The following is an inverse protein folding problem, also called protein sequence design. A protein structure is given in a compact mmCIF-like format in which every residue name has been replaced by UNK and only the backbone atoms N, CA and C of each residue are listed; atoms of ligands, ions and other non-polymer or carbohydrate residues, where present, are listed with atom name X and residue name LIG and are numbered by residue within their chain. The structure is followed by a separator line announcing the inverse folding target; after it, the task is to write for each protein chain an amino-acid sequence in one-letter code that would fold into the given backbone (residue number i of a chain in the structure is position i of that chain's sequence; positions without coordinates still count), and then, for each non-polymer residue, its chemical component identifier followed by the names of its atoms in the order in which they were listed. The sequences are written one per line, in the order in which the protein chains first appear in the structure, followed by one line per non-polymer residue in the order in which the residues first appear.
data_IF_188443928429
#
_entry.id   IF_188443928429
#
_cell.length_a   1.000
_cell.length_b   1.000
_cell.length_c   1.000
_cell.angle_alpha   90.00
_cell.angle_beta   90.00
_cell.angle_gamma   90.00
#
_symmetry.space_group_name_H-M   'P 1'
#
loop_
_entity.id
_entity.type
_entity.pdbx_description
1 polymer ?
#
# COMPACT_ATOMS: atom_id res chain seq x y z
N UNK A 1 24.39 -0.55 -8.96
CA UNK A 1 23.93 0.41 -9.84
C UNK A 1 22.31 0.26 -9.40
N UNK A 2 21.96 1.18 -8.51
CA UNK A 2 20.88 0.72 -7.71
C UNK A 2 19.66 1.58 -7.59
N UNK A 3 18.40 0.95 -8.16
CA UNK A 3 16.95 1.76 -8.18
C UNK A 3 16.23 2.46 -7.16
N UNK A 4 16.11 3.45 -6.97
CA UNK A 4 15.64 4.34 -6.00
C UNK A 4 13.69 4.36 -6.44
N UNK A 5 13.47 4.33 -5.13
CA UNK A 5 11.97 4.79 -5.41
C UNK A 5 11.44 6.23 -6.40
N UNK A 6 12.62 6.68 -6.41
CA UNK A 6 12.07 8.44 -7.54
C UNK A 6 12.83 7.72 -8.74
N UNK A 7 13.65 7.06 -9.25
CA UNK A 7 13.98 6.21 -10.29
C UNK A 7 12.85 5.53 -10.83
N UNK A 8 12.23 4.92 -10.07
CA UNK A 8 11.30 3.66 -10.35
C UNK A 8 9.95 4.33 -10.96
N UNK A 9 9.24 5.74 -10.18
CA UNK A 9 8.58 6.47 -10.63
C UNK A 9 8.53 7.33 -11.58
N UNK A 10 9.85 8.22 -11.62
CA UNK A 10 10.47 8.51 -12.65
C UNK A 10 9.85 7.89 -13.94
N UNK A 11 10.43 6.63 -13.81
CA UNK A 11 10.86 5.62 -14.54
C UNK A 11 8.91 5.19 -15.39
N UNK A 12 8.42 5.18 -14.70
CA UNK A 12 6.95 5.06 -15.40
C UNK A 12 6.21 6.30 -15.89
N UNK A 13 6.48 7.18 -15.24
CA UNK A 13 5.85 8.79 -16.00
C UNK A 13 6.54 9.36 -17.32
N UNK A 14 8.09 8.64 -17.08
CA UNK A 14 8.70 9.50 -18.79
C UNK A 14 9.33 8.16 -19.93
N UNK A 15 9.01 6.71 -18.92
CA UNK A 15 9.35 5.90 -20.37
C UNK A 15 7.74 5.24 -20.93
N UNK A 16 7.13 5.50 -21.53
CA UNK A 16 5.35 5.03 -21.83
C UNK A 16 5.95 3.42 -21.87
N UNK A 17 6.88 2.76 -22.55
CA UNK A 17 6.92 1.29 -22.85
C UNK A 17 7.10 0.35 -21.28
N UNK A 18 7.89 1.11 -20.36
CA UNK A 18 7.98 0.52 -19.44
C UNK A 18 6.52 0.90 -18.51
N UNK A 19 5.69 2.07 -18.26
CA UNK A 19 4.45 1.97 -18.06
C UNK A 19 3.27 0.89 -18.55
N UNK A 20 3.76 0.80 -20.31
CA UNK A 20 2.45 -0.50 -20.70
C UNK A 20 2.82 -1.51 -20.40
N UNK A 21 4.14 -2.12 -20.16
CA UNK A 21 4.38 -3.17 -18.97
C UNK A 21 3.54 -3.19 -17.76
N UNK A 22 3.46 -1.97 -17.42
CA UNK A 22 3.24 -2.00 -15.83
C UNK A 22 1.28 -2.14 -15.93
N UNK A 23 0.94 -1.46 -16.59
CA UNK A 23 -0.48 -1.47 -16.95
C UNK A 23 -0.56 -3.08 -17.65
N UNK A 24 -0.57 -3.43 -18.33
CA UNK A 24 -0.76 -4.89 -18.65
C UNK A 24 -0.36 -6.22 -17.35
N UNK A 25 0.12 -5.34 -16.38
CA UNK A 25 0.20 -6.12 -14.87
C UNK A 25 -1.29 -5.61 -14.22
N UNK A 26 -1.63 -4.64 -14.48
CA UNK A 26 -3.08 -3.71 -13.66
C UNK A 26 -2.44 -3.01 -12.60
N UNK A 27 -0.84 -2.63 -12.77
CA UNK A 27 -0.05 -1.74 -11.72
C UNK A 27 -0.37 -0.37 -12.49
N UNK A 28 -1.18 0.46 -11.29
CA UNK A 28 -1.23 1.89 -11.88
C UNK A 28 0.06 2.71 -10.91
N UNK A 29 -0.21 3.91 -11.66
CA UNK A 29 1.21 4.46 -10.99
C UNK A 29 1.09 5.14 -9.34
N UNK A 30 -0.42 5.13 -9.06
CA UNK A 30 -0.55 4.80 -7.15
C UNK A 30 0.19 3.61 -6.84
N UNK A 31 0.04 2.61 -7.64
CA UNK A 31 0.78 1.40 -7.10
C UNK A 31 2.31 0.90 -7.12
N UNK A 32 3.01 1.76 -7.67
CA UNK A 32 4.29 2.24 -7.73
C UNK A 32 4.74 2.05 -6.74
N UNK A 33 4.66 3.00 -5.47
CA UNK A 33 5.33 2.71 -4.11
C UNK A 33 5.16 1.24 -3.57
N UNK A 34 3.94 0.86 -3.55
CA UNK A 34 3.67 -0.59 -3.47
C UNK A 34 4.67 -1.82 -3.92
N UNK A 35 4.88 -1.41 -5.12
CA UNK A 35 5.97 -2.29 -6.16
C UNK A 35 7.52 -1.81 -5.93
N UNK A 36 7.86 -1.00 -5.72
CA UNK A 36 9.00 -0.37 -4.98
C UNK A 36 9.42 -0.88 -3.53
N UNK A 37 7.97 -1.35 -2.63
CA UNK A 37 8.25 -2.06 -1.28
C UNK A 37 8.31 -3.57 -1.54
N UNK A 38 7.85 -4.30 -2.79
CA UNK A 38 7.85 -5.58 -3.13
C UNK A 38 9.12 -6.37 -3.63
N UNK A 39 9.63 -5.17 -4.99
CA UNK A 39 10.78 -4.92 -5.26
C UNK A 39 12.21 -5.41 -4.31
N UNK A 40 12.14 -4.05 -3.25
CA UNK A 40 12.82 -4.40 -1.83
C UNK A 40 13.05 -5.35 -0.93
N UNK A 41 13.29 -6.29 -1.48
CA UNK A 41 13.04 -7.56 -0.83
C UNK A 41 13.52 -7.72 0.86
N UNK A 42 15.15 -6.71 1.03
CA UNK A 42 15.93 -6.22 2.11
C UNK A 42 15.37 -5.45 2.74
N UNK A 43 14.25 -4.62 2.02
CA UNK A 43 13.66 -3.14 2.95
C UNK A 43 15.51 -2.44 3.00
N UNK A 44 16.36 -2.26 2.17
CA UNK A 44 17.79 -1.45 2.31
C UNK A 44 16.90 -0.03 1.77
N UNK A 45 16.20 0.09 0.54
CA UNK A 45 15.71 1.57 0.87
C UNK A 45 16.08 1.69 -1.00
N UNK A 46 16.64 0.81 -1.59
CA UNK A 46 16.83 0.88 -3.11
C UNK A 46 16.63 -0.99 -3.68
N UNK A 47 16.64 -0.69 -4.92
CA UNK A 47 16.07 -2.31 -5.65
C UNK A 47 17.68 -1.91 -6.31
N UNK A 48 18.38 -3.59 -5.83
CA UNK A 48 19.42 -3.76 -6.60
C UNK A 48 18.69 -4.69 -7.97
N UNK A 49 19.85 -4.57 -8.91
CA UNK A 49 19.55 -5.66 -10.15
C UNK A 49 19.13 -6.51 -9.89
N UNK A 50 19.37 -7.97 -8.69
CA UNK A 50 19.02 -9.24 -8.93
C UNK A 50 17.79 -8.90 -8.23
N UNK A 51 17.20 -8.40 -7.19
CA UNK A 51 15.68 -8.00 -6.68
C UNK A 51 15.32 -7.19 -7.87
N UNK A 52 15.81 -6.49 -8.76
CA UNK A 52 14.58 -6.05 -9.92
C UNK A 52 14.16 -7.18 -10.36
N UNK A 53 15.04 -7.96 -10.77
CA UNK A 53 14.89 -8.95 -11.83
C UNK A 53 14.35 -10.13 -11.14
N UNK A 54 14.22 -10.19 -10.51
CA UNK A 54 13.62 -11.62 -9.49
C UNK A 54 12.23 -11.70 -9.00
N UNK A 55 11.92 -10.17 -8.34
CA UNK A 55 10.92 -9.70 -8.34
C UNK A 55 9.56 -9.67 -8.82
N UNK A 56 10.40 -8.79 -9.68
CA UNK A 56 9.69 -8.29 -11.10
C UNK A 56 9.14 -9.19 -11.91
N UNK A 57 9.91 -10.40 -11.98
CA UNK A 57 9.76 -11.73 -12.70
C UNK A 57 8.79 -12.65 -12.31
N UNK A 58 8.84 -12.80 -10.39
CA UNK A 58 7.83 -13.02 -10.07
C UNK A 58 6.18 -12.26 -9.78
N UNK A 59 6.25 -11.19 -10.11
CA UNK A 59 5.12 -10.49 -10.61
C UNK A 59 4.60 -11.00 -11.88
N UNK A 60 5.17 -10.69 -12.73
CA UNK A 60 5.32 -11.30 -14.55
C UNK A 60 4.49 -12.42 -14.49
N UNK A 61 5.27 -13.47 -13.59
CA UNK A 61 4.47 -14.59 -13.78
C UNK A 61 3.26 -15.26 -12.94
N UNK A 62 2.22 -14.34 -12.84
CA UNK A 62 0.54 -14.81 -12.01
C UNK A 62 1.12 -15.66 -10.69
N UNK A 63 2.34 -15.39 -9.72
CA UNK A 63 2.10 -15.34 -8.79
C UNK A 63 1.37 -15.35 -7.45
N UNK A 64 0.39 -16.07 -7.11
CA UNK A 64 -0.88 -15.75 -5.85
C UNK A 64 -0.14 -14.84 -5.18
N UNK A 65 0.86 -14.63 -4.71
CA UNK A 65 1.76 -13.52 -3.97
C UNK A 65 0.92 -11.74 -4.73
N UNK A 66 1.14 -11.63 -5.46
CA UNK A 66 0.59 -10.03 -6.00
C UNK A 66 -0.51 -9.50 -5.56
N UNK A 67 -1.56 -10.97 -5.60
CA UNK A 67 -2.79 -10.70 -5.51
C UNK A 67 -3.10 -11.09 -3.46
N UNK A 68 -2.20 -11.56 -2.85
CA UNK A 68 -2.37 -11.49 -1.44
C UNK A 68 -1.70 -10.71 -1.21
N UNK A 69 -0.78 -9.91 -1.53
CA UNK A 69 -0.56 -8.53 -1.19
C UNK A 69 -1.49 -7.40 -1.57
N UNK A 70 -2.32 -7.31 -2.60
CA UNK A 70 -3.82 -6.76 -2.65
C UNK A 70 -4.47 -6.95 -1.38
N UNK A 71 -4.84 -8.18 -1.38
CA UNK A 71 -5.66 -8.54 0.00
C UNK A 71 -5.23 -8.10 1.34
N UNK A 72 -3.83 -8.12 1.37
CA UNK A 72 -2.96 -7.45 2.65
C UNK A 72 -3.17 -6.13 3.09
N UNK A 73 -3.09 -5.35 1.59
CA UNK A 73 -3.28 -4.02 1.78
C UNK A 73 -4.57 -3.70 2.38
N UNK A 74 -5.24 -3.85 1.66
CA UNK A 74 -7.13 -3.79 1.72
C UNK A 74 -7.39 -4.31 2.96
N UNK A 75 -7.17 -5.21 3.42
CA UNK A 75 -7.04 -5.79 5.29
C UNK A 75 -6.66 -4.97 6.10
N UNK A 76 -5.57 -4.17 5.96
CA UNK A 76 -5.27 -3.22 6.59
C UNK A 76 -5.72 -1.98 6.52
N UNK A 77 -5.87 -1.59 5.91
CA UNK A 77 -6.62 -0.29 5.47
C UNK A 77 -8.28 -0.53 5.91
N UNK A 78 -9.28 -1.82 5.67
CA UNK A 78 -10.29 -1.81 6.82
C UNK A 78 -10.14 -1.84 8.22
N UNK A 79 -8.76 -2.23 8.29
CA UNK A 79 -8.74 -2.57 10.36
C UNK A 79 -8.81 -1.36 10.51
N UNK A 80 -7.82 0.11 9.83
CA UNK A 80 -7.60 1.23 10.17
C UNK A 80 -8.53 1.87 10.55
N UNK A 81 -9.40 1.88 9.05
CA UNK A 81 -10.82 2.55 9.28
C UNK A 81 -11.52 2.01 10.46
N UNK A 82 -11.91 0.81 10.39
CA UNK A 82 -12.71 0.40 11.44
C UNK A 82 -12.59 0.93 12.95
N UNK A 83 -11.16 0.69 13.23
CA UNK A 83 -10.56 1.56 14.46
C UNK A 83 -10.72 3.04 14.83
N UNK A 84 -10.79 3.75 13.59
CA UNK A 84 -11.17 4.97 13.65
C UNK A 84 -12.63 5.16 13.84
N UNK A 85 -13.58 4.54 13.47
CA UNK A 85 -14.51 4.56 13.64
C UNK A 85 -15.51 4.35 15.10
N UNK A 86 -14.58 2.87 15.19
CA UNK A 86 -14.91 2.28 16.92
C UNK A 86 -14.61 3.71 17.84
N UNK A 87 -13.24 4.32 17.85
CA UNK A 87 -12.87 5.44 18.52
C UNK A 87 -13.71 6.95 18.32
N UNK A 88 -14.14 6.78 17.49
CA UNK A 88 -15.18 8.06 17.18
C UNK A 88 -16.31 7.79 17.87
N UNK A 89 -16.69 6.36 17.65
CA UNK A 89 -18.39 6.13 18.29
C UNK A 89 -18.16 5.77 19.69
N UNK A 90 -16.93 5.79 20.00
CA UNK A 90 -16.35 5.72 22.20
C UNK A 90 -16.55 6.90 22.78
N UNK A 91 -15.43 8.25 21.82
CA UNK A 91 -15.75 9.72 22.16
C UNK A 91 -17.36 9.77 22.29
N UNK A 92 -18.58 9.98 21.27
CA UNK A 92 -19.72 10.39 21.35
C UNK A 92 -20.39 9.65 22.28
N UNK A 93 -20.00 7.90 22.67
CA UNK A 93 -20.45 7.25 24.27
C UNK A 93 -20.10 8.11 25.18
N UNK A 94 -19.22 8.65 25.37
CA UNK A 94 -18.67 9.02 26.72
C UNK A 94 -19.51 10.65 27.01
N UNK A 95 -19.09 11.09 25.90
CA UNK A 95 -20.00 12.70 25.67
C UNK A 95 -21.32 12.52 25.91
N UNK A 96 -22.39 11.27 25.89
CA UNK A 96 -23.78 11.42 25.99
C UNK A 96 -23.92 10.78 27.57
N UNK A 97 -22.85 10.42 27.98
CA UNK A 97 -22.90 9.22 29.57
C UNK A 97 -22.34 10.85 30.24
N UNK A 98 -21.88 11.80 30.13
CA UNK A 98 -21.05 12.99 30.90
C UNK A 98 -22.36 13.91 30.79
N UNK A 99 -23.12 14.03 29.52
CA UNK A 99 -24.17 15.10 29.38
C UNK A 99 -25.50 14.32 30.53
N UNK A 100 -25.30 13.16 30.21
CA UNK A 100 -26.98 12.56 31.37
C UNK A 100 -26.97 12.87 33.03
N UNK A 101 -26.02 13.08 33.65
CA UNK A 101 -25.68 13.11 34.65
C UNK A 101 -26.32 14.98 35.38
N UNK A 102 -25.79 15.82 34.69
CA UNK A 102 -26.53 17.21 35.53
C UNK A 102 -27.70 17.40 34.95
N UNK A 103 -28.81 16.97 34.75
CA UNK A 103 -29.67 16.89 34.33
C UNK A 103 -30.86 16.76 35.70
N UNK A 104 -30.26 16.39 36.65
CA UNK A 104 -31.21 15.21 37.66
C UNK A 104 -31.35 15.90 38.97
N UNK A 105 -31.22 17.35 39.00
CA UNK A 105 -31.06 18.00 40.22
C UNK A 105 -32.50 19.65 40.35
#
# INVERSE_FOLDING_TARGET
GDLTEDELLGGYDSHEEFRNHMLAMDITRDDMTIVFSILDADSSGAVNYDEFISELHKMKSHDSHTLLIFIRHYVTEIRKDLREQISVFKKEIYKKMEVGVDGDE
#
